data_IF_643825747157
#
_entry.id   IF_643825747157
#
_cell.length_a   1.000
_cell.length_b   1.000
_cell.length_c   1.000
_cell.angle_alpha   90.00
_cell.angle_beta   90.00
_cell.angle_gamma   90.00
#
_symmetry.space_group_name_H-M   'P 1'
#
loop_
_entity.id
_entity.type
_entity.pdbx_description
1 polymer ?
#
# COMPACT_ATOMS: atom_id res chain seq x y z
N UNK A 1 -24.57 -6.66 8.77
CA UNK A 1 -23.75 -5.22 8.73
C UNK A 1 -23.28 -4.91 10.49
N UNK A 2 -23.31 -5.48 11.21
CA UNK A 2 -22.46 -5.18 12.57
C UNK A 2 -21.80 -5.65 12.74
N UNK A 3 -20.76 -6.38 11.55
CA UNK A 3 -19.93 -7.08 12.33
C UNK A 3 -18.43 -7.29 11.67
N UNK A 4 -18.63 -6.28 10.80
CA UNK A 4 -17.41 -6.10 9.64
C UNK A 4 -16.97 -4.95 9.96
N UNK A 5 -18.23 -3.76 10.74
CA UNK A 5 -17.62 -2.36 11.30
C UNK A 5 -17.04 -2.65 12.42
N UNK A 6 -17.82 -3.78 13.88
CA UNK A 6 -16.87 -3.87 14.81
C UNK A 6 -15.30 -4.72 14.70
N UNK A 7 -15.25 -5.18 13.29
CA UNK A 7 -13.77 -5.90 12.99
C UNK A 7 -13.08 -4.70 12.51
N UNK A 8 -13.33 -3.49 11.63
CA UNK A 8 -12.56 -2.25 11.56
C UNK A 8 -12.28 -1.86 12.66
N UNK A 9 -13.07 -1.30 13.63
CA UNK A 9 -12.72 -0.46 14.63
C UNK A 9 -12.02 -1.36 15.30
N UNK A 10 -12.19 -2.23 15.85
CA UNK A 10 -11.01 -3.21 16.56
C UNK A 10 -10.51 -3.41 16.26
N UNK A 11 -9.64 -3.40 14.97
CA UNK A 11 -8.42 -3.16 14.32
C UNK A 11 -7.38 -1.80 14.13
N UNK A 12 -8.50 -0.92 14.62
CA UNK A 12 -8.18 0.66 14.53
C UNK A 12 -7.49 0.87 16.21
N UNK A 13 -8.72 0.09 16.55
CA UNK A 13 -7.91 0.44 18.35
C UNK A 13 -7.11 -0.12 18.95
N UNK A 14 -6.46 -1.43 18.37
CA UNK A 14 -5.49 -2.23 18.53
C UNK A 14 -4.16 -1.51 17.54
N UNK A 15 -4.17 -1.15 16.54
CA UNK A 15 -3.23 -0.34 16.05
C UNK A 15 -3.03 1.29 16.90
N UNK A 16 -3.61 1.63 17.08
CA UNK A 16 -3.85 2.81 18.33
C UNK A 16 -3.24 2.67 19.20
N UNK A 17 -3.51 1.53 19.83
CA UNK A 17 -3.05 1.03 20.83
C UNK A 17 -1.37 0.80 21.37
N UNK A 18 -1.28 0.30 20.11
CA UNK A 18 -0.19 -0.62 19.95
C UNK A 18 0.80 0.51 19.63
N UNK A 19 0.59 2.12 18.86
CA UNK A 19 1.65 2.97 18.50
C UNK A 19 1.70 3.90 19.77
N UNK A 20 0.39 3.99 20.76
CA UNK A 20 1.04 4.84 21.71
C UNK A 20 1.75 3.79 22.84
N UNK A 21 1.42 2.44 22.87
CA UNK A 21 2.88 1.60 23.89
C UNK A 21 3.91 1.96 23.60
N UNK A 22 4.55 2.06 22.19
CA UNK A 22 5.51 2.25 21.74
C UNK A 22 6.01 3.76 21.83
N UNK A 23 5.31 4.44 21.96
CA UNK A 23 5.70 5.80 22.14
C UNK A 23 6.37 6.52 23.64
N UNK A 24 4.94 5.68 24.60
CA UNK A 24 5.72 5.09 26.11
C UNK A 24 6.60 4.60 26.20
N UNK A 25 7.13 3.13 25.82
CA UNK A 25 8.19 2.84 25.91
C UNK A 25 9.49 3.73 25.45
N UNK A 26 9.48 4.15 24.43
CA UNK A 26 10.85 5.24 23.85
C UNK A 26 10.94 6.37 24.77
N UNK A 27 9.75 7.12 25.61
CA UNK A 27 9.96 8.18 26.16
C UNK A 27 10.44 7.94 27.73
N UNK A 28 10.08 6.82 28.17
CA UNK A 28 11.25 6.13 29.49
C UNK A 28 12.36 5.69 29.41
N UNK A 29 13.03 5.54 28.58
CA UNK A 29 14.71 5.25 28.49
C UNK A 29 15.36 6.16 28.33
N UNK A 30 15.38 7.14 28.75
CA UNK A 30 16.28 8.40 29.76
C UNK A 30 17.62 7.53 30.57
N UNK A 31 18.61 7.95 30.04
CA UNK A 31 20.03 7.03 31.13
C UNK A 31 19.93 8.31 32.33
N UNK A 32 19.63 8.37 33.63
CA UNK A 32 19.84 9.32 34.76
C UNK A 32 20.85 8.46 35.18
N UNK A 33 22.60 9.80 34.69
CA UNK A 33 23.17 9.61 35.33
C UNK A 33 23.28 9.79 36.92
N UNK A 34 23.41 8.84 37.74
CA UNK A 34 23.09 9.00 39.16
C UNK A 34 25.00 8.62 39.30
N UNK A 35 25.54 9.89 39.32
CA UNK A 35 27.18 9.52 39.69
C UNK A 35 27.03 9.22 41.24
N UNK A 36 27.06 7.73 41.75
CA UNK A 36 27.18 7.21 43.13
C UNK A 36 28.90 7.21 42.95
N UNK A 37 29.10 8.15 44.43
CA UNK A 37 30.70 8.29 44.84
C UNK A 37 30.56 7.36 45.90
N UNK A 38 31.51 6.07 45.31
CA UNK A 38 31.83 4.72 45.66
C UNK A 38 33.66 4.55 46.20
N UNK A 39 33.57 5.27 47.38
CA UNK A 39 35.11 5.53 47.80
C UNK A 39 35.79 3.91 47.38
N UNK A 40 36.49 3.58 46.34
CA UNK A 40 37.38 2.80 45.93
C UNK A 40 38.65 2.65 47.40
N UNK A 41 38.82 1.54 48.06
CA UNK A 41 39.90 1.52 48.61
C UNK A 41 40.43 0.42 48.48
N UNK A 42 41.50 1.22 47.71
CA UNK A 42 42.66 0.45 46.83
C UNK A 42 43.57 -0.09 48.34
N UNK A 43 43.47 -1.57 48.12
CA UNK A 43 44.87 -2.58 48.90
C UNK A 43 45.60 -2.55 48.30
N UNK A 44 46.59 -1.95 48.01
CA UNK A 44 47.84 -2.61 47.00
C UNK A 44 48.49 -4.35 47.54
N UNK A 45 47.53 -4.87 46.35
CA UNK A 45 48.27 -6.38 46.42
C UNK A 45 49.69 -6.40 45.11
N UNK A 46 50.72 -6.55 45.63
CA UNK A 46 51.57 -6.58 44.82
C UNK A 46 51.44 -7.91 43.99
N UNK A 47 50.94 -7.68 42.57
CA UNK A 47 50.75 -9.18 41.52
C UNK A 47 52.10 -9.16 41.23
N UNK A 48 52.96 -10.04 40.75
CA UNK A 48 54.26 -10.29 40.43
C UNK A 48 54.52 -9.86 38.97
N UNK A 49 55.19 -9.19 38.29
CA UNK A 49 55.78 -9.05 37.26
C UNK A 49 55.49 -9.42 35.86
N UNK A 50 56.10 -11.09 35.96
CA UNK A 50 55.74 -11.75 34.79
C UNK A 50 54.11 -11.99 34.36
N UNK A 51 52.74 -12.07 35.29
CA UNK A 51 51.39 -12.17 34.78
C UNK A 51 51.39 -10.64 34.00
N UNK A 52 51.58 -9.44 34.09
CA UNK A 52 51.64 -8.34 33.43
C UNK A 52 52.02 -8.58 32.09
N UNK A 53 52.97 -9.14 31.74
CA UNK A 53 54.00 -9.54 30.36
C UNK A 53 52.99 -10.80 30.05
N UNK A 54 52.46 -12.04 30.31
CA UNK A 54 51.60 -12.70 29.39
C UNK A 54 50.00 -11.77 29.17
N UNK A 55 49.30 -10.96 29.95
CA UNK A 55 47.97 -10.85 29.87
C UNK A 55 48.34 -9.22 28.57
N UNK A 56 49.47 -8.40 28.18
CA UNK A 56 49.91 -7.96 27.28
C UNK A 56 49.80 -8.64 25.99
N UNK A 57 50.94 -9.43 26.02
CA UNK A 57 51.01 -10.36 24.45
C UNK A 57 49.50 -10.83 23.84
N UNK A 58 48.55 -11.37 24.92
CA UNK A 58 47.32 -12.01 24.53
C UNK A 58 46.58 -10.80 23.77
N UNK A 59 46.29 -9.64 24.25
CA UNK A 59 45.70 -8.52 23.57
C UNK A 59 46.39 -8.00 22.41
N UNK A 60 47.29 -8.60 22.23
CA UNK A 60 47.88 -7.67 20.81
C UNK A 60 47.73 -8.77 19.71
N UNK A 61 47.31 -9.85 19.75
CA UNK A 61 47.02 -10.91 18.65
C UNK A 61 45.64 -10.76 18.30
N UNK A 62 44.67 -10.61 19.10
CA UNK A 62 42.74 -10.15 18.46
C UNK A 62 42.55 -9.17 18.66
N UNK A 63 42.49 -7.95 17.87
CA UNK A 63 41.33 -8.07 16.55
C UNK A 63 42.18 -7.58 15.09
N UNK A 64 42.79 -8.27 14.14
CA UNK A 64 43.15 -7.65 13.56
C UNK A 64 41.93 -8.53 12.17
N UNK A 65 40.99 -9.06 12.56
CA UNK A 65 39.63 -9.05 12.18
C UNK A 65 39.02 -7.57 11.86
N UNK A 66 39.44 -6.34 11.41
CA UNK A 66 38.59 -5.53 10.94
C UNK A 66 37.58 -6.14 9.63
N UNK A 67 36.39 -6.10 10.10
CA UNK A 67 35.68 -6.78 9.20
C UNK A 67 35.59 -5.43 7.42
N UNK A 68 36.23 -6.07 6.44
CA UNK A 68 36.39 -5.58 5.69
C UNK A 68 35.09 -5.33 5.09
N UNK A 69 34.37 -4.03 5.06
CA UNK A 69 33.12 -3.53 4.41
C UNK A 69 33.21 -4.00 2.98
N UNK A 70 32.92 -5.12 2.40
CA UNK A 70 32.37 -5.38 1.10
C UNK A 70 32.71 -4.17 0.59
N UNK A 71 33.67 -4.15 -0.20
CA UNK A 71 33.72 -2.58 -1.47
C UNK A 71 32.57 -2.50 -1.47
N UNK A 72 31.22 -1.29 -1.69
CA UNK A 72 30.39 -1.31 -2.96
C UNK A 72 30.88 -1.59 -4.12
N UNK A 73 30.57 -2.74 -4.97
CA UNK A 73 30.88 -2.85 -6.43
C UNK A 73 30.62 -1.44 -7.22
N UNK A 74 31.46 -1.16 -8.00
CA UNK A 74 31.02 0.00 -8.80
C UNK A 74 29.99 0.22 -8.84
N UNK A 75 29.88 1.09 -9.06
CA UNK A 75 28.23 1.73 -9.53
C UNK A 75 27.42 0.77 -11.02
N UNK A 76 28.48 0.63 -12.22
CA UNK A 76 28.20 0.26 -13.00
C UNK A 76 28.22 -1.64 -12.90
N UNK A 77 28.48 -1.64 -12.19
CA UNK A 77 28.18 -3.58 -11.66
C UNK A 77 27.02 -3.97 -10.94
N UNK A 78 26.95 -2.89 -10.12
CA UNK A 78 25.73 -3.43 -9.77
C UNK A 78 24.41 -2.80 -10.67
N UNK A 79 24.28 -2.04 -11.53
CA UNK A 79 23.23 -1.75 -12.43
C UNK A 79 23.36 -2.89 -13.81
N UNK A 80 24.15 -3.43 -14.22
CA UNK A 80 24.58 -4.95 -14.95
C UNK A 80 24.03 -5.62 -13.87
N UNK A 81 24.30 -5.77 -12.50
CA UNK A 81 23.60 -7.22 -12.09
C UNK A 81 21.96 -6.94 -11.69
N UNK A 82 21.25 -5.54 -11.11
CA UNK A 82 19.84 -5.30 -11.30
C UNK A 82 18.95 -5.53 -12.80
N UNK A 83 19.98 -5.47 -13.54
CA UNK A 83 19.11 -5.28 -14.95
C UNK A 83 19.30 -6.64 -15.33
N UNK A 84 20.17 -7.65 -15.08
CA UNK A 84 20.19 -8.87 -15.41
C UNK A 84 19.32 -9.83 -14.37
N UNK A 85 18.95 -9.67 -13.17
CA UNK A 85 17.48 -9.92 -12.29
C UNK A 85 16.54 -8.99 -13.18
N UNK A 86 16.51 -8.16 -13.11
CA UNK A 86 15.14 -7.37 -14.44
C UNK A 86 14.86 -8.17 -15.10
N UNK A 87 15.76 -9.36 -16.20
CA UNK A 87 15.44 -9.32 -17.61
C UNK A 87 15.21 -10.49 -17.12
N UNK A 88 15.63 -11.59 -15.87
CA UNK A 88 15.46 -12.85 -15.89
C UNK A 88 14.02 -12.77 -15.16
N UNK A 89 13.28 -11.83 -14.82
CA UNK A 89 11.98 -11.65 -13.66
C UNK A 89 11.28 -11.30 -14.97
N UNK A 90 11.71 -10.60 -16.33
CA UNK A 90 10.26 -10.23 -17.34
C UNK A 90 10.11 -11.40 -18.40
N UNK A 91 11.12 -12.60 -18.18
CA UNK A 91 10.60 -14.07 -18.46
C UNK A 91 9.44 -14.65 -18.26
N UNK A 92 9.22 -14.17 -16.71
CA UNK A 92 7.99 -14.99 -16.31
C UNK A 92 7.07 -14.13 -15.33
N UNK A 93 5.71 -13.71 -15.79
CA UNK A 93 4.87 -13.17 -15.67
C UNK A 93 5.19 -12.87 -14.38
N UNK A 94 4.50 -13.98 -13.09
CA UNK A 94 4.53 -13.67 -12.41
C UNK A 94 5.71 -13.10 -11.10
N UNK A 95 6.38 -13.38 -11.95
CA UNK A 95 8.57 -12.64 -11.06
C UNK A 95 8.26 -11.09 -11.58
N UNK A 96 7.93 -10.70 -13.06
CA UNK A 96 7.88 -9.49 -13.13
C UNK A 96 6.65 -8.62 -12.46
N UNK A 97 5.38 -9.15 -12.03
CA UNK A 97 4.61 -8.59 -11.32
C UNK A 97 5.01 -8.25 -9.54
N UNK A 98 5.71 -9.23 -8.99
CA UNK A 98 6.32 -9.35 -7.93
C UNK A 98 7.29 -8.05 -8.10
N UNK A 99 7.92 -7.85 -8.33
CA UNK A 99 9.05 -7.19 -9.24
C UNK A 99 8.64 -5.87 -9.49
N UNK A 100 7.63 -5.56 -10.10
CA UNK A 100 7.27 -4.07 -10.59
C UNK A 100 6.43 -3.58 -8.91
N UNK A 101 5.29 -4.15 -8.31
CA UNK A 101 4.83 -4.34 -7.25
C UNK A 101 6.18 -3.51 -5.91
N UNK A 102 7.27 -4.24 -5.72
CA UNK A 102 7.67 -4.13 -5.11
C UNK A 102 8.47 -2.84 -5.53
N UNK A 103 8.67 -2.41 -6.74
CA UNK A 103 9.17 -1.09 -7.29
C UNK A 103 8.90 0.18 -6.47
N UNK A 104 9.93 0.89 -6.03
CA UNK A 104 9.28 2.47 -5.51
C UNK A 104 9.34 3.36 -6.80
N UNK A 105 8.24 3.78 -7.57
CA UNK A 105 7.75 4.35 -8.60
C UNK A 105 8.14 5.79 -8.27
N UNK A 106 8.53 6.54 -7.02
CA UNK A 106 8.47 7.53 -7.52
C UNK A 106 6.99 8.54 -7.66
N UNK A 107 6.52 9.45 -8.79
CA UNK A 107 5.79 10.29 -8.54
C UNK A 107 4.49 9.82 -9.71
N UNK A 108 3.95 9.53 -9.49
CA UNK A 108 2.06 9.49 -10.78
C UNK A 108 1.51 10.78 -10.99
N UNK A 109 1.79 11.58 -12.11
CA UNK A 109 2.28 13.18 -12.33
C UNK A 109 0.88 13.16 -13.43
N UNK A 110 -0.05 12.01 -13.90
CA UNK A 110 -1.41 12.42 -14.77
C UNK A 110 -2.19 11.41 -14.13
N UNK A 111 -2.89 11.30 -13.33
CA UNK A 111 -4.14 10.69 -12.74
C UNK A 111 -5.40 11.45 -12.51
N UNK A 112 -6.49 10.82 -13.87
CA UNK A 112 -7.85 11.63 -13.50
C UNK A 112 -8.50 11.20 -12.14
N UNK A 113 -8.82 12.08 -11.40
CA UNK A 113 -9.53 11.45 -10.02
C UNK A 113 -10.77 9.67 -10.24
N UNK A 114 -11.77 10.19 -10.84
CA UNK A 114 -13.03 9.35 -11.93
C UNK A 114 -12.65 8.20 -12.22
N UNK A 115 -11.46 8.54 -13.24
CA UNK A 115 -10.80 6.87 -14.01
C UNK A 115 -10.09 6.19 -13.35
N UNK A 116 -9.45 6.88 -11.73
CA UNK A 116 -8.50 5.51 -11.08
C UNK A 116 -8.95 5.00 -10.02
N UNK A 117 -9.99 5.13 -9.45
CA UNK A 117 -10.86 4.17 -8.69
C UNK A 117 -11.73 2.64 -9.61
N UNK A 118 -11.67 1.69 -9.04
CA UNK A 118 -12.19 0.03 -9.46
C UNK A 118 -13.51 0.78 -9.37
N UNK A 119 -14.01 -0.24 -10.68
CA UNK A 119 -15.88 -0.01 -10.56
C UNK A 119 -16.71 -0.74 -9.36
N UNK A 120 -15.69 -1.75 -8.93
CA UNK A 120 -16.55 -2.62 -7.90
C UNK A 120 -16.32 -1.78 -6.64
N UNK A 121 -15.48 -0.83 -6.21
CA UNK A 121 -15.71 0.43 -4.97
C UNK A 121 -16.92 1.35 -5.63
N UNK A 122 -16.97 1.99 -7.12
CA UNK A 122 -18.41 2.61 -6.92
C UNK A 122 -19.50 1.88 -6.82
N UNK A 123 -19.46 0.47 -7.04
CA UNK A 123 -20.38 -0.26 -7.16
C UNK A 123 -21.10 -0.74 -5.21
N UNK A 124 -20.09 -0.47 -4.72
CA UNK A 124 -19.71 -0.88 -3.09
C UNK A 124 -20.67 0.46 -2.45
N UNK A 125 -19.69 1.67 -3.00
CA UNK A 125 -20.50 3.02 -2.30
C UNK A 125 -22.13 3.01 -3.29
N UNK A 126 -22.04 2.88 -3.96
CA UNK A 126 -23.88 2.79 -4.62
C UNK A 126 -24.70 1.74 -3.71
N UNK A 127 -24.10 0.65 -3.43
CA UNK A 127 -25.11 -0.27 -2.36
C UNK A 127 -24.97 0.74 -1.21
N UNK A 128 -24.34 1.45 -0.85
CA UNK A 128 -24.37 1.87 0.69
C UNK A 128 -25.21 3.04 0.55
N UNK A 129 -24.80 3.90 -0.30
CA UNK A 129 -26.12 4.92 -0.58
C UNK A 129 -27.41 4.88 -0.93
N UNK A 130 -27.79 3.41 -1.35
CA UNK A 130 -29.14 2.65 -2.04
C UNK A 130 -29.61 3.46 -3.48
N UNK A 131 -28.22 3.63 -4.05
CA UNK A 131 -28.63 3.71 -5.43
C UNK A 131 -28.80 2.99 -6.14
N UNK A 132 -29.05 2.97 -7.71
CA UNK A 132 -29.71 2.14 -8.30
C UNK A 132 -29.00 1.66 -9.20
N UNK A 133 -29.09 0.52 -10.26
CA UNK A 133 -28.72 0.40 -11.11
C UNK A 133 -29.89 0.47 -12.26
N UNK A 134 -29.92 0.93 -13.66
CA UNK A 134 -30.26 1.16 -14.80
C UNK A 134 -30.24 -0.10 -15.50
N UNK A 135 -31.20 -0.49 -15.76
CA UNK A 135 -31.17 -1.74 -16.48
C UNK A 135 -31.12 -2.02 -17.97
N UNK A 136 -31.22 -0.42 -18.83
CA UNK A 136 -31.22 -0.92 -19.81
C UNK A 136 -29.59 0.01 -20.33
N UNK A 137 -28.90 0.79 -19.64
CA UNK A 137 -27.36 1.36 -19.72
C UNK A 137 -26.45 0.93 -18.67
N UNK A 138 -26.87 0.05 -17.89
CA UNK A 138 -26.20 -0.59 -16.85
C UNK A 138 -25.38 0.84 -15.98
N UNK A 139 -26.14 2.19 -15.91
CA UNK A 139 -25.56 3.46 -15.08
C UNK A 139 -26.25 3.31 -13.85
N UNK A 140 -25.07 3.67 -12.95
CA UNK A 140 -25.79 3.90 -11.31
C UNK A 140 -26.30 5.43 -11.32
N UNK A 141 -27.65 5.18 -10.57
CA UNK A 141 -28.68 5.87 -10.69
C UNK A 141 -28.62 6.38 -9.18
N UNK A 142 -28.40 7.78 -8.59
CA UNK A 142 -29.42 8.29 -7.72
C UNK A 142 -30.86 7.57 -6.91
N UNK A 143 -30.76 7.29 -5.77
CA UNK A 143 -31.95 6.68 -5.30
C UNK A 143 -33.38 8.28 -5.32
N UNK A 144 -34.63 7.72 -5.44
CA UNK A 144 -35.16 6.37 -5.13
C UNK A 144 -35.34 5.62 -6.54
N UNK A 145 -35.38 3.77 -6.41
CA UNK A 145 -35.47 3.08 -7.37
C UNK A 145 -37.08 3.36 -7.99
N UNK A 146 -36.66 3.34 -9.23
CA UNK A 146 -38.31 3.17 -10.11
C UNK A 146 -38.22 2.12 -11.28
N UNK A 147 -39.38 2.00 -11.95
CA UNK A 147 -39.39 0.83 -12.77
C UNK A 147 -38.31 1.05 -14.01
N UNK A 148 -37.90 -0.35 -14.02
CA UNK A 148 -36.28 -0.55 -14.98
C UNK A 148 -35.28 -0.28 -14.51
N UNK A 149 -35.49 -0.50 -13.12
CA UNK A 149 -34.40 -0.01 -12.29
C UNK A 149 -33.95 -1.17 -11.19
N UNK A 150 -32.85 -1.79 -10.77
CA UNK A 150 -32.66 -2.39 -9.58
C UNK A 150 -31.74 -1.74 -8.46
N UNK A 151 -32.04 -2.00 -7.24
CA UNK A 151 -31.22 -1.47 -6.36
C UNK A 151 -29.62 -1.83 -6.46
N UNK A 152 -29.11 -1.68 -6.53
CA UNK A 152 -27.07 -1.42 -6.03
C UNK A 152 -26.85 -2.20 -4.49
N UNK A 153 -27.82 -2.07 -3.63
CA UNK A 153 -27.92 -3.40 -2.40
C UNK A 153 -27.94 -4.34 -2.58
N UNK A 154 -26.51 -4.78 -1.99
CA UNK A 154 -26.07 -6.00 -1.83
C UNK A 154 -26.39 -6.75 -3.19
N UNK A 155 -25.58 -6.02 -4.07
CA UNK A 155 -26.18 -6.72 -5.35
C UNK A 155 -25.55 -8.06 -5.65
N UNK A 156 -24.07 -7.65 -5.15
CA UNK A 156 -22.79 -8.90 -5.67
C UNK A 156 -23.45 -10.46 -5.49
N UNK A 157 -24.42 -10.24 -3.93
CA UNK A 157 -24.86 -11.28 -3.57
C UNK A 157 -26.20 -11.68 -4.05
N UNK A 158 -27.26 -10.63 -4.50
CA UNK A 158 -28.47 -11.19 -4.80
C UNK A 158 -28.21 -11.72 -6.29
N UNK A 159 -27.56 -10.40 -6.89
CA UNK A 159 -27.71 -10.93 -8.50
C UNK A 159 -26.47 -11.07 -8.95
N UNK A 160 -25.22 -11.58 -8.69
CA UNK A 160 -23.44 -11.97 -9.38
C UNK A 160 -23.68 -11.37 -10.85
N UNK A 161 -24.46 -11.95 -11.56
CA UNK A 161 -24.71 -11.79 -12.95
C UNK A 161 -24.98 -10.53 -13.66
N UNK A 162 -26.12 -9.54 -12.76
CA UNK A 162 -26.09 -8.50 -12.68
C UNK A 162 -24.84 -7.50 -12.60
N UNK A 163 -24.00 -7.67 -11.58
CA UNK A 163 -23.20 -7.30 -10.38
C UNK A 163 -21.82 -7.43 -11.97
N UNK A 164 -21.53 -8.51 -12.41
CA UNK A 164 -20.29 -8.71 -13.21
C UNK A 164 -21.02 -7.58 -14.83
N UNK A 165 -22.12 -7.95 -15.24
CA UNK A 165 -21.91 -6.89 -16.86
C UNK A 165 -22.11 -5.31 -15.66
N UNK A 166 -22.27 -4.78 -14.91
CA UNK A 166 -22.17 -3.73 -14.40
C UNK A 166 -20.37 -3.00 -14.33
N UNK A 167 -19.81 -4.16 -13.82
CA UNK A 167 -18.27 -3.68 -13.62
C UNK A 167 -17.84 -3.69 -15.13
N UNK A 168 -18.37 -4.53 -16.12
CA UNK A 168 -17.82 -4.57 -17.93
C UNK A 168 -18.32 -3.51 -18.23
N UNK A 169 -19.48 -2.79 -17.68
CA UNK A 169 -19.70 -1.72 -18.17
C UNK A 169 -19.17 -0.44 -17.77
N UNK A 170 -18.57 -0.32 -16.24
CA UNK A 170 -17.98 1.08 -15.99
C UNK A 170 -16.36 0.73 -15.81
N UNK A 171 -15.98 -0.34 -16.62
CA UNK A 171 -14.44 -0.29 -17.07
C UNK A 171 -13.94 -1.06 -18.81
N UNK A 172 -12.77 -1.60 -18.72
CA UNK A 172 -12.12 -1.99 -19.91
C UNK A 172 -12.29 -3.49 -19.62
N UNK A 173 -12.51 -3.95 -18.33
CA UNK A 173 -13.15 -5.31 -18.69
C UNK A 173 -13.92 -5.93 -19.26
N UNK A 174 -13.53 -6.64 -20.09
CA UNK A 174 -14.13 -7.88 -20.88
C UNK A 174 -14.38 -7.13 -21.86
N UNK A 175 -14.14 -5.83 -22.45
CA UNK A 175 -14.59 -5.45 -23.66
C UNK A 175 -14.47 -6.14 -24.77
N UNK A 176 -15.12 -5.95 -25.46
CA UNK A 176 -15.08 -6.74 -27.06
C UNK A 176 -16.38 -5.58 -27.77
N UNK A 177 -15.25 -5.33 -28.93
CA UNK A 177 -16.05 -4.74 -29.74
C UNK A 177 -17.95 -5.36 -30.52
N UNK A 178 -18.59 -4.38 -30.36
CA UNK A 178 -19.76 -4.52 -31.47
C UNK A 178 -20.39 -3.34 -32.35
N UNK A 179 -21.08 -3.58 -32.74
CA UNK A 179 -21.86 -2.70 -33.89
C UNK A 179 -22.33 -1.25 -32.85
N UNK A 180 -22.62 -1.38 -31.77
CA UNK A 180 -23.32 -0.22 -30.71
C UNK A 180 -21.98 0.35 -29.86
N UNK A 181 -20.76 -0.13 -30.09
CA UNK A 181 -19.88 0.03 -29.30
C UNK A 181 -18.34 -0.37 -29.75
N UNK A 182 -17.93 0.17 -30.96
CA UNK A 182 -16.89 -0.15 -32.05
C UNK A 182 -15.80 -0.48 -31.49
N UNK A 183 -15.41 1.01 -30.41
CA UNK A 183 -14.16 0.88 -29.69
C UNK A 183 -13.95 0.69 -28.12
N UNK A 184 -12.63 0.33 -28.15
CA UNK A 184 -12.04 0.37 -26.64
C UNK A 184 -12.32 2.10 -26.33
N UNK A 185 -12.32 2.82 -27.26
CA UNK A 185 -12.51 4.69 -26.79
C UNK A 185 -13.32 4.58 -26.78
N UNK A 186 -14.14 4.46 -27.47
CA UNK A 186 -15.56 4.75 -27.13
C UNK A 186 -16.20 3.92 -25.53
N UNK A 187 -15.83 2.95 -25.46
CA UNK A 187 -16.77 2.14 -24.24
C UNK A 187 -16.11 3.20 -22.60
N UNK A 188 -14.40 3.76 -22.88
CA UNK A 188 -13.53 4.09 -22.56
C UNK A 188 -14.29 5.29 -21.65
N UNK A 189 -14.76 5.74 -22.81
CA UNK A 189 -15.46 7.63 -22.61
C UNK A 189 -16.68 7.37 -22.62
N UNK A 190 -17.76 6.32 -22.62
CA UNK A 190 -18.94 5.94 -21.71
C UNK A 190 -19.12 6.04 -20.79
N UNK A 191 -18.29 5.29 -19.62
CA UNK A 191 -18.35 4.67 -18.78
C UNK A 191 -18.39 6.26 -17.45
N UNK A 192 -17.46 7.03 -17.75
CA UNK A 192 -17.47 8.22 -16.75
C UNK A 192 -19.32 8.46 -16.61
N UNK A 193 -20.02 8.81 -17.52
CA UNK A 193 -21.59 9.30 -17.25
C UNK A 193 -21.86 8.43 -16.59
N UNK A 194 -21.72 7.19 -16.34
CA UNK A 194 -22.16 6.20 -15.98
C UNK A 194 -22.62 5.64 -14.62
N UNK A 195 -21.22 6.53 -13.77
CA UNK A 195 -21.13 6.16 -12.33
C UNK A 195 -20.88 7.66 -11.62
N UNK A 196 -20.58 8.92 -12.55
CA UNK A 196 -20.79 9.82 -12.37
C UNK A 196 -21.73 10.45 -11.40
N UNK A 197 -23.01 10.38 -10.83
CA UNK A 197 -23.97 9.59 -10.04
C UNK A 197 -23.70 9.95 -8.28
N UNK A 198 -22.48 8.91 -8.27
CA UNK A 198 -21.70 8.09 -7.14
C UNK A 198 -20.38 8.94 -7.21
N UNK A 199 -19.76 9.29 -7.64
CA UNK A 199 -18.68 10.33 -7.77
C UNK A 199 -18.76 10.91 -7.14
N UNK A 200 -19.89 11.53 -7.87
CA UNK A 200 -20.05 13.31 -6.89
C UNK A 200 -20.54 13.53 -5.41
N UNK A 201 -21.05 12.46 -4.83
CA UNK A 201 -21.53 12.73 -3.47
C UNK A 201 -20.69 11.78 -2.77
N UNK A 202 -19.27 11.32 -3.36
CA UNK A 202 -17.77 10.54 -2.82
C UNK A 202 -16.80 11.55 -2.96
N UNK A 203 -16.63 12.27 -3.42
CA UNK A 203 -15.27 12.87 -4.02
C UNK A 203 -14.33 12.61 -2.93
N UNK A 204 -14.36 12.75 -1.78
CA UNK A 204 -13.34 12.21 -0.44
C UNK A 204 -13.16 10.63 -0.67
N UNK A 205 -14.35 10.11 -0.91
CA UNK A 205 -13.84 8.52 -0.91
C UNK A 205 -13.00 8.14 -1.96
N UNK A 206 -13.33 8.40 -3.23
CA UNK A 206 -12.50 8.50 -4.41
C UNK A 206 -10.86 9.44 -4.06
N UNK A 207 -10.69 10.38 -3.80
CA UNK A 207 -9.50 10.65 -3.28
C UNK A 207 -8.32 9.51 -2.33
N UNK A 208 -9.61 9.21 -1.30
CA UNK A 208 -8.60 8.21 -0.30
C UNK A 208 -8.53 6.90 -1.47
N UNK A 209 -9.30 6.74 -2.18
CA UNK A 209 -9.20 5.10 -3.04
C UNK A 209 -7.94 5.24 -3.90
N UNK A 210 -7.90 6.08 -4.70
CA UNK A 210 -6.49 6.24 -5.17
C UNK A 210 -5.30 6.59 -4.66
N UNK A 211 -5.02 7.20 -3.58
CA UNK A 211 -4.16 7.70 -2.45
C UNK A 211 -4.02 5.81 -1.81
N UNK A 212 -4.68 5.24 -1.45
CA UNK A 212 -4.42 3.81 -0.90
C UNK A 212 -4.10 2.81 -2.32
N UNK A 213 -4.66 3.34 -3.49
CA UNK A 213 -4.05 2.42 -4.42
C UNK A 213 -2.40 2.61 -4.78
N UNK A 214 -1.95 4.38 -4.96
CA UNK A 214 -0.63 4.45 -5.40
C UNK A 214 0.27 3.94 -3.83
N UNK A 215 -0.28 4.24 -2.67
CA UNK A 215 0.45 3.61 -1.66
C UNK A 215 0.37 1.58 -2.00
N UNK A 216 -0.29 0.78 -2.61
CA UNK A 216 -0.19 -0.15 -2.61
C UNK A 216 1.03 -0.50 -3.68
N UNK A 217 0.85 0.43 -4.53
CA UNK A 217 1.82 0.27 -5.49
C UNK A 217 3.46 1.05 -5.26
N UNK A 218 3.32 1.57 -4.61
CA UNK A 218 4.77 2.27 -4.20
C UNK A 218 5.07 3.47 -4.86
N UNK A 219 4.14 4.05 -4.86
CA UNK A 219 3.92 5.49 -5.39
C UNK A 219 3.82 6.59 -4.55
N UNK A 220 4.75 7.15 -3.82
CA UNK A 220 4.28 8.41 -2.62
C UNK A 220 4.31 9.55 -3.25
N UNK A 221 3.75 9.76 -4.66
CA UNK A 221 3.14 11.37 -4.81
C UNK A 221 1.88 10.92 -5.83
N UNK A 222 1.06 11.66 -6.04
CA UNK A 222 0.32 11.40 -7.09
C UNK A 222 -0.20 13.30 -7.25
N UNK A 223 -0.12 13.47 -8.58
CA UNK A 223 -1.14 14.98 -9.39
C UNK A 223 -2.29 14.25 -9.45
N UNK A 224 -3.43 14.52 -8.57
CA UNK A 224 -4.67 14.42 -9.19
C UNK A 224 -5.29 15.74 -10.25
N UNK A 225 -6.14 15.24 -11.42
CA UNK A 225 -6.73 15.79 -12.21
C UNK A 225 -8.26 15.27 -11.66
N UNK A 226 -9.01 16.65 -11.06
CA UNK A 226 -10.23 16.59 -10.78
C UNK A 226 -11.04 16.96 -11.72
N UNK A 227 -12.52 16.67 -12.31
CA UNK A 227 -14.02 17.76 -12.91
C UNK A 227 -14.86 18.05 -12.45
#
# INVERSE_FOLDING_TARGET
>A
MRWNDRRRRARDDLQASTWLAERRAARQATPSSALARQRISYRASCMPILHRCLLLSMCAFLPIVAHARPALAPAQQREQHVAQLFRDAAAQPAQLRTWLQAMPKGGDLHNHLSGSVYAEDYLQWASDDGACVQLSDLSLRAPPCGAGQEPASGLAARNAALYGRVVDSLSMRKFLPSPAQPTGHDQFFSTFGKFDAVVRTRVADTVAAVLEQAARDRVPYVEIIAN
#
